data_IF_894679454348
#
_entry.id   IF_894679454348
#
_cell.length_a   1.000
_cell.length_b   1.000
_cell.length_c   1.000
_cell.angle_alpha   90.00
_cell.angle_beta   90.00
_cell.angle_gamma   90.00
#
_symmetry.space_group_name_H-M   'P 1'
#
loop_
_entity.id
_entity.type
_entity.pdbx_description
1 polymer ?
#
# COMPACT_ATOMS: atom_id res chain seq x y z
N UNK A 1 -16.26 21.10 20.93
CA UNK A 1 -15.45 20.06 22.01
C UNK A 1 -16.02 18.59 21.37
N UNK A 2 -15.24 17.71 20.41
CA UNK A 2 -13.81 17.65 20.19
C UNK A 2 -13.84 16.74 18.94
N UNK A 3 -12.35 17.29 17.79
CA UNK A 3 -12.20 16.27 17.51
C UNK A 3 -12.89 15.16 16.45
N UNK A 4 -13.40 15.44 15.01
CA UNK A 4 -13.37 14.17 13.86
C UNK A 4 -12.16 13.61 13.39
N UNK A 5 -11.90 13.01 14.44
CA UNK A 5 -10.54 12.02 14.24
C UNK A 5 -10.21 11.62 13.01
N UNK A 6 -9.51 12.98 12.49
CA UNK A 6 -8.92 12.23 10.75
C UNK A 6 -7.94 10.99 11.11
N UNK A 7 -8.60 10.05 11.21
CA UNK A 7 -7.68 8.35 11.03
C UNK A 7 -7.21 8.92 9.62
N UNK A 8 -5.64 9.24 9.63
CA UNK A 8 -4.97 9.41 8.41
C UNK A 8 -4.51 8.34 7.77
N UNK A 9 -5.58 8.08 7.12
CA UNK A 9 -5.80 7.45 5.73
C UNK A 9 -4.47 6.84 5.20
N UNK A 10 -3.99 6.25 6.20
CA UNK A 10 -2.57 5.35 5.49
C UNK A 10 -2.39 4.82 4.23
N UNK A 11 -1.88 5.90 2.77
CA UNK A 11 -1.29 4.96 1.67
C UNK A 11 -0.90 4.19 1.43
N UNK A 12 -0.96 3.00 0.39
CA UNK A 12 0.40 2.39 0.31
C UNK A 12 -0.48 2.37 -1.67
N UNK A 13 1.12 2.16 -1.69
CA UNK A 13 1.68 1.96 -3.39
C UNK A 13 1.02 0.43 -3.61
N UNK A 14 0.58 -0.22 -4.19
CA UNK A 14 0.29 -1.30 -4.45
C UNK A 14 0.37 -1.72 -6.36
N UNK A 15 0.67 -2.67 -6.59
CA UNK A 15 0.53 -3.36 -8.24
C UNK A 15 -0.53 -4.07 -7.93
N UNK A 16 -1.52 -4.32 -9.10
CA UNK A 16 -2.15 -5.20 -9.47
C UNK A 16 -1.85 -6.61 -10.11
N UNK A 17 -2.05 -7.72 -9.25
CA UNK A 17 -1.83 -9.06 -10.10
C UNK A 17 -2.77 -9.95 -11.01
N UNK A 18 -4.05 -9.46 -10.60
CA UNK A 18 -5.67 -9.54 -11.27
C UNK A 18 -6.36 -8.74 -11.75
N UNK A 19 -6.97 -8.72 -12.71
CA UNK A 19 -8.14 -7.65 -12.74
C UNK A 19 -8.90 -7.44 -11.48
N UNK A 20 -9.41 -6.44 -10.99
CA UNK A 20 -9.95 -6.09 -9.68
C UNK A 20 -10.90 -4.91 -9.96
N UNK A 21 -12.34 -5.27 -9.56
CA UNK A 21 -13.14 -3.66 -9.56
C UNK A 21 -13.44 -3.29 -8.61
N UNK A 22 -13.01 -1.77 -8.44
CA UNK A 22 -13.26 -1.03 -7.25
C UNK A 22 -13.53 0.24 -7.65
N UNK A 23 -14.95 0.55 -6.65
CA UNK A 23 -15.25 2.30 -6.73
C UNK A 23 -15.83 2.28 -7.95
N UNK A 24 -15.85 1.44 -8.84
CA UNK A 24 -16.45 1.70 -10.10
C UNK A 24 -15.94 1.40 -11.16
N UNK A 25 -14.24 1.75 -10.86
CA UNK A 25 -12.66 1.33 -11.64
C UNK A 25 -12.58 -0.06 -12.01
N UNK A 26 -12.36 -0.57 -13.27
CA UNK A 26 -11.51 -1.86 -13.35
C UNK A 26 -10.36 -1.72 -13.55
N UNK A 27 -9.50 -2.05 -12.35
CA UNK A 27 -8.02 -2.13 -12.34
C UNK A 27 -7.27 -3.47 -13.23
N UNK A 28 -6.51 -2.97 -14.11
CA UNK A 28 -6.05 -4.18 -14.90
C UNK A 28 -4.48 -4.37 -14.18
N UNK A 29 -4.61 -5.89 -14.60
CA UNK A 29 -2.74 -6.32 -13.89
C UNK A 29 -2.18 -5.77 -14.44
N UNK A 30 -1.02 -5.60 -13.65
CA UNK A 30 0.18 -4.23 -13.78
C UNK A 30 0.19 -2.74 -13.23
N UNK A 31 -1.00 -2.52 -13.56
CA UNK A 31 -1.01 -1.16 -13.04
C UNK A 31 -0.66 -0.79 -11.44
N UNK A 32 -0.39 -0.12 -11.45
CA UNK A 32 0.10 0.89 -9.88
C UNK A 32 -0.72 1.90 -9.25
N UNK A 33 -0.96 1.69 -8.27
CA UNK A 33 -1.85 2.51 -7.35
C UNK A 33 -1.99 3.26 -6.33
N UNK A 34 -1.94 4.12 -5.66
CA UNK A 34 -2.11 4.44 -4.28
C UNK A 34 -3.73 4.16 -3.50
N UNK A 35 -3.22 2.99 -2.61
CA UNK A 35 -5.10 2.58 -2.08
C UNK A 35 -4.68 2.94 -0.45
N UNK A 36 -6.06 2.86 0.19
CA UNK A 36 -6.09 2.88 1.66
C UNK A 36 -5.11 2.07 2.25
N UNK A 37 -4.91 1.63 2.96
CA UNK A 37 -3.39 0.36 3.41
C UNK A 37 -4.51 -0.72 4.10
N UNK A 38 -6.01 -0.40 4.85
CA UNK A 38 -6.89 -1.53 5.01
C UNK A 38 -7.10 -2.22 3.80
N UNK A 39 -7.56 -1.35 2.89
CA UNK A 39 -8.30 -1.99 1.31
C UNK A 39 -7.08 -2.86 0.75
N UNK A 40 -6.06 -2.09 0.92
CA UNK A 40 -4.68 -3.14 0.44
C UNK A 40 -4.38 -4.39 1.71
N UNK A 41 -4.57 -4.54 2.53
CA UNK A 41 -4.25 -5.77 3.19
C UNK A 41 -5.21 -6.60 2.89
N UNK A 42 -6.42 -6.41 2.72
CA UNK A 42 -7.22 -7.23 2.34
C UNK A 42 -6.76 -8.31 0.72
N UNK A 43 -7.32 -6.73 -0.06
CA UNK A 43 -6.96 -7.46 -1.60
C UNK A 43 -4.81 -8.48 -1.83
N UNK A 44 -4.03 -8.19 -0.19
CA UNK A 44 -3.19 -8.60 -0.56
C UNK A 44 -3.06 -9.80 0.02
N UNK A 45 -4.42 -10.31 1.08
CA UNK A 45 -4.74 -11.82 1.45
C UNK A 45 -5.33 -12.38 0.93
N UNK A 46 -5.87 -11.73 -0.58
CA UNK A 46 -6.98 -12.66 -1.48
C UNK A 46 -5.50 -12.82 -2.69
N UNK A 47 -4.17 -12.25 -2.43
CA UNK A 47 -3.24 -12.60 -3.46
C UNK A 47 -3.89 -12.07 -4.90
N UNK A 48 -4.64 -10.82 -4.95
CA UNK A 48 -4.81 -9.98 -6.23
C UNK A 48 -4.11 -8.69 -6.80
N UNK A 49 -3.31 -8.32 -5.45
CA UNK A 49 -2.68 -7.63 -5.91
C UNK A 49 -1.09 -7.96 -5.02
N UNK A 50 -0.26 -7.03 -5.17
CA UNK A 50 0.98 -6.68 -4.23
C UNK A 50 1.36 -6.01 -3.64
N UNK A 51 2.09 -5.48 -2.75
CA UNK A 51 2.65 -4.20 -1.90
C UNK A 51 3.77 -3.64 -2.83
N UNK A 52 3.94 -2.76 -3.33
CA UNK A 52 4.89 -1.83 -3.35
C UNK A 52 6.02 -1.09 -1.96
N UNK A 53 6.41 -1.88 -1.45
CA UNK A 53 6.99 -1.16 -0.36
C UNK A 53 7.88 -0.17 -1.16
N UNK A 54 7.57 1.22 -0.80
CA UNK A 54 8.47 2.14 -0.78
C UNK A 54 9.96 1.94 -0.05
N UNK A 55 11.11 1.49 -1.34
CA UNK A 55 12.08 1.21 -0.16
C UNK A 55 12.73 2.72 0.09
N UNK A 56 12.29 2.95 1.06
CA UNK A 56 13.24 3.60 2.21
C UNK A 56 14.24 3.39 2.19
N UNK A 57 15.56 4.30 1.10
CA UNK A 57 16.38 4.10 1.69
C UNK A 57 16.81 4.00 3.13
N UNK A 58 16.91 2.55 3.50
CA UNK A 58 17.82 2.05 4.34
C UNK A 58 19.20 2.31 4.04
N UNK A 59 19.71 3.51 5.14
CA UNK A 59 20.79 3.79 5.06
C UNK A 59 21.73 2.64 5.76
N UNK A 60 22.32 1.86 5.11
CA UNK A 60 23.07 0.98 5.98
C UNK A 60 24.05 1.81 6.15
N UNK A 61 23.84 2.04 7.92
CA UNK A 61 24.71 2.38 8.53
C UNK A 61 24.48 2.40 10.61
N UNK A 62 24.65 0.90 10.50
CA UNK A 62 24.69 1.13 11.90
C UNK A 62 26.25 0.51 12.02
N UNK A 63 26.85 1.16 12.60
CA UNK A 63 28.13 1.65 13.14
C UNK A 63 29.32 -0.04 13.10
N UNK A 64 30.22 0.04 12.92
CA UNK A 64 30.87 -1.04 13.20
C UNK A 64 31.91 -0.26 14.50
N UNK A 65 31.83 -0.78 15.80
CA UNK A 65 32.00 -0.28 16.50
C UNK A 65 33.56 -1.51 16.72
N UNK A 66 34.40 -0.47 16.35
CA UNK A 66 36.04 -1.65 16.54
C UNK A 66 37.45 -1.01 16.59
#
# INVERSE_FOLDING_TARGET
MTKSGSKSKTYTKVRFLRPVKMGGHWYAPGEEVSIPASTASELVERGLIRTLRIKSKASPGDKEMS
#
